data_IF_807639336867
#
_entry.id   IF_807639336867
#
_cell.length_a   1.000
_cell.length_b   1.000
_cell.length_c   1.000
_cell.angle_alpha   90.00
_cell.angle_beta   90.00
_cell.angle_gamma   90.00
#
_symmetry.space_group_name_H-M   'P 1'
#
loop_
_entity.id
_entity.type
_entity.pdbx_description
1 polymer ?
#
# COMPACT_ATOMS: atom_id res chain seq x y z
N UNK A 1 -16.45 33.70 2.53
CA UNK A 1 -15.33 33.99 1.84
C UNK A 1 -14.71 32.91 1.50
N UNK A 2 -14.82 32.21 0.35
CA UNK A 2 -14.03 30.92 -0.30
C UNK A 2 -12.41 32.06 -0.55
N UNK A 3 -11.62 31.64 0.74
CA UNK A 3 -9.93 32.56 -0.46
C UNK A 3 -9.89 30.63 -1.40
N UNK A 4 -9.57 30.97 -2.71
CA UNK A 4 -9.04 30.60 -3.80
C UNK A 4 -7.67 28.84 -3.03
N UNK A 5 -8.18 28.15 -3.17
CA UNK A 5 -7.01 27.20 -3.15
C UNK A 5 -5.79 27.57 -3.99
N UNK A 6 -5.12 28.02 -3.85
CA UNK A 6 -3.91 28.27 -4.65
C UNK A 6 -3.18 26.89 -4.60
N UNK A 7 -3.35 26.13 -5.85
CA UNK A 7 -2.51 24.90 -6.37
C UNK A 7 -1.22 25.05 -6.30
N UNK A 8 -0.12 24.42 -5.80
CA UNK A 8 0.80 24.48 -6.41
C UNK A 8 1.13 24.69 -7.59
N UNK A 9 2.15 25.05 -7.95
CA UNK A 9 2.74 25.55 -8.99
C UNK A 9 3.15 24.29 -10.24
N UNK A 10 3.46 23.66 -9.49
CA UNK A 10 3.93 21.73 -9.97
C UNK A 10 2.82 20.78 -10.10
N UNK A 11 1.98 21.01 -9.95
CA UNK A 11 0.06 20.85 -9.75
C UNK A 11 -0.92 21.50 -11.01
N UNK A 12 -0.07 22.00 -11.85
CA UNK A 12 -1.05 22.87 -12.80
C UNK A 12 -0.18 23.33 -14.47
N UNK A 13 0.61 21.91 -14.15
CA UNK A 13 1.18 21.48 -15.64
C UNK A 13 -0.45 21.78 -16.43
N UNK A 14 -0.03 22.46 -17.47
CA UNK A 14 -1.03 22.56 -18.68
C UNK A 14 -0.76 21.75 -19.52
N UNK A 15 -1.67 20.50 -19.27
CA UNK A 15 -1.00 19.45 -20.55
C UNK A 15 -1.57 19.72 -21.54
N UNK A 16 -3.12 20.28 -21.52
CA UNK A 16 -3.22 20.76 -23.36
C UNK A 16 -3.05 22.02 -23.88
N UNK A 17 -1.94 22.88 -23.08
CA UNK A 17 -1.83 24.29 -23.72
C UNK A 17 -0.84 24.23 -24.69
N UNK A 18 0.27 23.29 -24.55
CA UNK A 18 1.48 23.26 -25.84
C UNK A 18 0.85 22.92 -27.12
N UNK A 19 -0.54 22.28 -26.90
CA UNK A 19 -0.46 21.27 -28.08
C UNK A 19 -1.95 22.28 -29.01
N UNK A 20 -1.77 23.20 -28.23
CA UNK A 20 -3.01 24.41 -28.52
C UNK A 20 -3.07 24.32 -30.42
N UNK A 21 -1.94 24.41 -30.89
CA UNK A 21 -1.67 24.79 -32.45
C UNK A 21 -1.29 23.44 -33.53
N UNK A 22 -1.51 22.15 -32.76
CA UNK A 22 -1.38 21.02 -33.02
C UNK A 22 -2.56 20.34 -32.94
N UNK A 23 -3.45 20.71 -32.88
CA UNK A 23 -4.79 19.71 -32.54
C UNK A 23 -4.94 18.47 -33.70
N UNK A 24 -4.46 18.15 -35.15
CA UNK A 24 -4.77 17.52 -35.99
C UNK A 24 -3.82 16.39 -36.06
N UNK A 25 -2.54 16.32 -35.57
CA UNK A 25 -1.66 15.57 -36.12
C UNK A 25 -1.86 14.61 -34.95
N UNK A 26 -1.52 13.21 -35.54
CA UNK A 26 -0.66 12.12 -34.65
C UNK A 26 0.20 12.35 -33.62
N UNK A 27 -0.08 11.90 -32.24
CA UNK A 27 0.75 12.36 -31.57
C UNK A 27 2.34 11.48 -31.89
N UNK A 28 2.69 10.38 -32.52
CA UNK A 28 3.96 9.76 -33.52
C UNK A 28 4.65 10.89 -34.45
N UNK A 29 3.79 11.99 -34.64
CA UNK A 29 4.39 12.83 -35.78
C UNK A 29 4.32 14.27 -34.99
N UNK A 30 4.02 14.27 -33.66
CA UNK A 30 4.28 15.57 -32.82
C UNK A 30 5.61 16.19 -32.33
N UNK A 31 5.78 16.93 -32.42
CA UNK A 31 7.04 17.98 -31.59
C UNK A 31 7.50 17.05 -30.65
N UNK A 32 9.03 16.81 -30.80
CA UNK A 32 9.68 15.97 -29.27
C UNK A 32 9.26 16.68 -27.67
N UNK A 33 8.86 17.63 -27.83
CA UNK A 33 8.07 17.92 -26.32
C UNK A 33 7.14 17.58 -26.07
N UNK A 34 5.77 17.76 -27.03
CA UNK A 34 4.73 17.24 -27.11
C UNK A 34 4.91 15.64 -26.96
N UNK A 35 5.30 14.77 -27.81
CA UNK A 35 5.45 12.82 -27.45
C UNK A 35 5.63 13.07 -26.43
N UNK A 36 7.12 13.76 -25.28
CA UNK A 36 7.94 13.50 -23.97
C UNK A 36 6.84 13.68 -23.24
N UNK A 37 6.27 14.69 -23.20
CA UNK A 37 4.79 15.45 -22.35
C UNK A 37 4.29 13.82 -22.24
N UNK A 38 3.25 13.14 -22.75
CA UNK A 38 2.71 12.23 -22.75
C UNK A 38 3.57 11.12 -21.95
N UNK A 39 4.73 10.67 -22.67
CA UNK A 39 5.05 9.96 -21.51
C UNK A 39 5.53 10.05 -19.78
N UNK A 40 5.86 11.42 -20.13
CA UNK A 40 5.75 11.99 -18.56
C UNK A 40 5.06 11.89 -17.66
N UNK A 41 3.61 12.24 -18.44
CA UNK A 41 2.45 12.31 -17.45
C UNK A 41 1.89 10.86 -17.91
N UNK A 42 2.17 10.27 -18.14
CA UNK A 42 1.77 8.46 -18.27
C UNK A 42 2.56 7.65 -16.42
N UNK A 43 4.12 8.58 -16.90
CA UNK A 43 4.60 8.00 -15.79
C UNK A 43 4.41 8.83 -14.21
N UNK A 44 4.06 10.14 -14.18
CA UNK A 44 3.69 10.92 -12.94
C UNK A 44 2.65 9.99 -12.39
N UNK A 45 1.23 9.82 -13.56
CA UNK A 45 -0.01 8.98 -12.88
C UNK A 45 0.20 7.69 -12.45
N UNK A 46 1.33 6.81 -13.06
CA UNK A 46 1.46 5.95 -12.63
C UNK A 46 1.80 6.11 -10.94
N UNK A 47 3.21 6.65 -10.98
CA UNK A 47 3.87 7.29 -9.49
C UNK A 47 2.69 7.45 -8.58
N UNK A 48 1.77 8.13 -9.09
CA UNK A 48 0.68 8.79 -7.94
C UNK A 48 -0.05 7.29 -7.42
N UNK A 49 0.20 6.42 -8.26
CA UNK A 49 -0.72 5.17 -7.68
C UNK A 49 -0.02 4.14 -6.69
N UNK A 50 0.94 4.87 -6.43
CA UNK A 50 1.95 4.14 -5.35
C UNK A 50 2.61 2.88 -6.10
N UNK A 51 3.02 2.60 -6.95
CA UNK A 51 3.81 1.43 -7.93
C UNK A 51 5.35 1.63 -7.73
N UNK A 52 5.84 0.60 -7.94
CA UNK A 52 6.95 0.61 -8.03
C UNK A 52 7.83 1.59 -9.13
N UNK A 53 9.02 1.83 -8.83
CA UNK A 53 9.82 3.00 -9.62
C UNK A 53 10.46 2.25 -11.13
N UNK A 54 10.74 0.90 -10.89
CA UNK A 54 11.03 -0.29 -12.10
C UNK A 54 9.43 0.11 -12.88
N UNK A 55 8.91 -0.66 -12.53
CA UNK A 55 7.70 -0.41 -13.29
C UNK A 55 7.24 1.10 -14.18
N UNK A 56 7.47 2.16 -13.24
CA UNK A 56 6.77 3.73 -13.92
C UNK A 56 7.64 3.66 -15.00
N UNK A 57 9.23 3.03 -14.79
CA UNK A 57 10.26 3.24 -15.66
C UNK A 57 9.97 1.89 -17.23
N UNK A 58 9.48 1.21 -17.14
CA UNK A 58 9.20 0.41 -17.63
C UNK A 58 8.19 0.76 -18.61
N UNK A 59 6.72 1.48 -17.89
CA UNK A 59 5.83 1.68 -18.56
C UNK A 59 5.93 2.97 -19.52
N UNK A 60 7.50 4.18 -18.97
CA UNK A 60 7.48 5.33 -19.79
C UNK A 60 8.66 5.03 -20.77
N UNK A 61 9.68 3.82 -20.83
CA UNK A 61 10.21 3.18 -22.29
C UNK A 61 9.58 3.12 -23.07
N UNK A 62 8.13 1.71 -22.66
CA UNK A 62 7.26 1.46 -24.00
C UNK A 62 6.65 2.23 -24.22
N UNK A 63 6.15 3.25 -23.93
CA UNK A 63 5.54 4.46 -24.80
C UNK A 63 6.42 5.08 -25.34
N UNK A 64 7.74 5.50 -24.85
CA UNK A 64 8.58 6.07 -25.50
C UNK A 64 9.16 5.13 -27.05
N UNK A 65 9.40 3.97 -26.89
CA UNK A 65 9.56 3.36 -27.67
C UNK A 65 8.72 3.31 -28.78
N UNK A 66 7.33 3.41 -28.50
CA UNK A 66 5.61 3.70 -29.81
C UNK A 66 5.84 4.77 -30.26
N UNK A 67 6.49 5.95 -29.38
CA UNK A 67 6.51 7.08 -30.38
C UNK A 67 7.74 7.30 -30.85
N UNK A 68 8.70 6.54 -31.06
CA UNK A 68 10.10 6.45 -31.73
C UNK A 68 11.19 7.13 -31.21
N UNK A 69 11.10 7.52 -29.43
CA UNK A 69 11.73 8.28 -28.28
C UNK A 69 12.82 7.03 -27.92
N UNK A 70 13.93 7.21 -27.49
CA UNK A 70 14.39 6.93 -26.27
C UNK A 70 14.52 7.96 -25.18
N UNK A 71 13.90 6.93 -23.92
CA UNK A 71 13.55 7.60 -22.88
C UNK A 71 14.89 7.01 -21.40
N UNK A 72 15.47 8.41 -20.57
CA UNK A 72 15.86 7.64 -19.17
C UNK A 72 15.11 8.60 -18.65
N UNK A 73 14.92 7.98 -17.02
CA UNK A 73 14.53 8.51 -16.11
C UNK A 73 14.92 7.87 -14.70
N UNK A 74 14.81 8.99 -13.76
CA UNK A 74 15.43 8.99 -12.36
C UNK A 74 14.15 8.95 -11.93
N UNK A 75 13.57 7.83 -10.52
CA UNK A 75 12.20 8.19 -10.16
C UNK A 75 12.37 7.82 -8.56
N UNK A 76 12.02 9.03 -8.05
CA UNK A 76 12.06 8.99 -6.75
C UNK A 76 10.73 8.72 -6.02
N UNK A 77 10.38 8.97 -5.01
CA UNK A 77 8.93 8.73 -4.21
C UNK A 77 7.93 9.74 -4.59
N UNK A 78 8.19 10.94 -4.58
CA UNK A 78 7.52 12.24 -5.35
C UNK A 78 8.05 13.01 -6.28
N UNK A 79 8.92 12.37 -6.95
CA UNK A 79 9.28 13.12 -8.36
C UNK A 79 10.25 12.15 -9.35
N UNK A 80 9.82 12.58 -10.54
CA UNK A 80 10.62 12.05 -11.99
C UNK A 80 11.09 13.09 -12.51
N UNK A 81 12.58 12.74 -12.72
CA UNK A 81 13.63 13.63 -13.96
C UNK A 81 13.56 12.63 -15.11
N UNK A 82 13.17 12.95 -16.11
CA UNK A 82 13.22 12.18 -17.37
C UNK A 82 14.06 12.92 -18.52
N UNK A 83 14.25 12.12 -19.29
CA UNK A 83 15.22 13.26 -20.62
C UNK A 83 14.34 11.70 -21.60
N UNK A 84 14.21 12.69 -22.56
CA UNK A 84 13.76 11.81 -23.82
C UNK A 84 14.06 12.34 -25.01
N UNK A 85 14.86 11.50 -26.25
CA UNK A 85 15.38 12.07 -27.52
C UNK A 85 14.86 11.25 -28.35
N UNK A 86 15.15 11.93 -29.63
CA UNK A 86 14.77 11.19 -31.27
C UNK A 86 16.01 10.81 -31.93
N UNK A 87 17.32 10.93 -31.25
CA UNK A 87 18.14 10.61 -32.44
C UNK A 87 18.99 12.15 -32.26
N UNK A 88 18.02 12.87 -32.50
CA UNK A 88 18.98 14.96 -32.99
C UNK A 88 18.65 15.62 -31.81
N UNK A 89 17.29 15.73 -31.21
CA UNK A 89 17.43 16.35 -30.40
C UNK A 89 16.93 15.37 -29.10
N UNK A 90 17.19 16.79 -27.90
CA UNK A 90 16.69 16.13 -26.36
C UNK A 90 15.72 16.93 -25.63
N UNK A 91 14.92 16.45 -24.84
CA UNK A 91 13.68 16.87 -24.00
C UNK A 91 13.99 16.73 -22.10
N UNK A 92 14.17 17.41 -21.45
CA UNK A 92 13.98 17.25 -20.18
C UNK A 92 13.50 18.07 -19.60
N UNK A 93 12.66 17.02 -18.56
CA UNK A 93 11.74 17.54 -17.69
C UNK A 93 11.92 17.02 -16.45
N UNK A 94 11.49 17.57 -14.88
CA UNK A 94 11.12 17.21 -13.75
C UNK A 94 9.69 17.58 -13.28
N UNK A 95 9.22 16.74 -12.95
CA UNK A 95 7.98 16.72 -12.40
C UNK A 95 7.59 15.77 -11.16
N UNK A 96 6.65 16.36 -10.28
CA UNK A 96 6.57 16.45 -9.02
C UNK A 96 5.47 16.35 -8.37
N UNK A 97 5.20 15.00 -7.39
CA UNK A 97 3.66 14.82 -6.83
C UNK A 97 3.55 15.57 -5.27
N UNK A 98 2.43 16.19 -5.00
CA UNK A 98 2.35 16.51 -3.93
C UNK A 98 2.35 15.63 -2.46
N UNK A 99 1.86 14.47 -3.02
CA UNK A 99 1.65 13.13 -2.35
C UNK A 99 1.71 12.07 -2.81
N UNK A 100 2.18 10.83 -2.27
CA UNK A 100 2.14 9.35 -2.88
C UNK A 100 0.35 8.76 -2.25
N UNK A 101 -0.55 7.65 -3.03
CA UNK A 101 -0.96 7.57 -2.55
C UNK A 101 -1.29 5.54 -3.35
N UNK A 102 -1.98 4.88 -2.80
CA UNK A 102 -2.53 3.68 -3.46
C UNK A 102 -3.44 3.42 -3.75
N UNK A 103 -3.69 3.18 -5.55
CA UNK A 103 -4.60 3.09 -6.18
C UNK A 103 -4.36 1.78 -7.07
N UNK A 104 -5.07 0.81 -6.74
CA UNK A 104 -4.87 -0.33 -7.74
C UNK A 104 -5.49 -0.71 -8.85
N UNK A 105 -7.21 0.13 -8.80
CA UNK A 105 -7.70 0.32 -9.57
C UNK A 105 -7.75 1.29 -11.08
N UNK A 106 -7.08 2.34 -10.41
CA UNK A 106 -6.17 3.19 -11.33
C UNK A 106 -5.18 2.89 -11.79
N UNK A 107 -4.53 2.09 -11.41
CA UNK A 107 -3.03 1.57 -11.62
C UNK A 107 -2.92 0.62 -13.33
N UNK A 108 -4.64 -0.24 -12.33
CA UNK A 108 -4.70 -1.38 -13.48
C UNK A 108 -5.14 -0.65 -14.78
N UNK A 109 -6.12 0.39 -14.57
CA UNK A 109 -6.36 1.42 -16.54
C UNK A 109 -5.19 2.26 -16.95
N UNK A 110 -3.85 2.50 -16.26
CA UNK A 110 -3.09 3.03 -16.95
C UNK A 110 -2.33 1.61 -17.48
N UNK A 111 -2.30 0.71 -16.91
CA UNK A 111 -1.46 -0.60 -17.40
C UNK A 111 -1.93 -0.78 -18.90
N UNK A 112 -3.57 -0.93 -18.07
CA UNK A 112 -3.96 -0.95 -19.71
C UNK A 112 -4.15 -0.13 -21.14
N UNK A 113 -3.82 1.00 -20.51
CA UNK A 113 -3.39 2.66 -21.47
C UNK A 113 -2.26 1.90 -22.36
N UNK A 114 -1.38 1.72 -21.19
CA UNK A 114 0.22 1.45 -21.50
C UNK A 114 0.36 0.22 -22.72
N UNK A 115 -0.20 -0.74 -22.58
CA UNK A 115 -0.35 -2.07 -23.22
C UNK A 115 -0.59 -1.75 -24.14
N UNK A 116 -1.95 -1.23 -24.79
CA UNK A 116 -2.97 -0.64 -25.65
C UNK A 116 -2.25 0.90 -26.63
N UNK A 117 -1.15 1.32 -26.23
CA UNK A 117 -0.75 2.58 -26.89
C UNK A 117 0.20 2.04 -28.39
N UNK A 118 0.64 1.27 -27.94
CA UNK A 118 1.33 1.11 -29.64
C UNK A 118 0.76 0.17 -30.57
N UNK A 119 -0.66 0.15 -30.22
CA UNK A 119 -1.94 -0.28 -31.25
C UNK A 119 -2.54 0.86 -31.76
N UNK A 120 -2.92 1.51 -30.67
CA UNK A 120 -4.46 2.80 -31.07
C UNK A 120 -3.90 3.75 -30.96
N UNK A 121 -2.91 3.85 -29.88
CA UNK A 121 -2.35 5.17 -28.87
C UNK A 121 -1.91 6.10 -29.85
N UNK A 122 -0.61 5.22 -30.38
CA UNK A 122 0.37 6.46 -31.91
C UNK A 122 -0.71 7.25 -33.19
N UNK A 123 -1.68 6.89 -33.34
CA UNK A 123 -2.77 7.21 -33.99
C UNK A 123 -3.10 8.11 -33.75
N UNK A 124 -3.73 8.77 -32.07
CA UNK A 124 -4.27 9.27 -31.76
C UNK A 124 -3.60 10.88 -31.38
N UNK A 125 -4.07 12.11 -31.34
CA UNK A 125 -4.00 13.23 -30.91
C UNK A 125 -3.46 13.63 -29.77
N UNK A 126 -2.53 14.60 -29.30
CA UNK A 126 -1.99 14.54 -28.06
C UNK A 126 -3.33 14.61 -27.52
N UNK A 127 -4.00 16.07 -27.71
CA UNK A 127 -5.48 16.15 -27.02
C UNK A 127 -6.30 15.13 -26.48
N UNK A 128 -6.37 13.98 -27.66
CA UNK A 128 -7.34 12.96 -27.13
C UNK A 128 -6.60 12.37 -26.14
N UNK A 129 -5.69 12.03 -26.41
CA UNK A 129 -4.82 11.30 -25.12
C UNK A 129 -4.92 11.87 -23.73
N UNK A 130 -4.63 13.40 -23.48
CA UNK A 130 -3.97 13.35 -22.48
C UNK A 130 -5.99 13.88 -22.01
N UNK A 131 -6.68 13.54 -22.54
CA UNK A 131 -8.18 13.81 -22.41
C UNK A 131 -8.54 12.44 -21.70
N UNK A 132 -8.04 11.12 -22.35
CA UNK A 132 -8.37 10.00 -21.92
C UNK A 132 -7.54 9.52 -20.61
N UNK A 133 -6.21 10.54 -20.31
CA UNK A 133 -5.56 10.50 -19.22
C UNK A 133 -6.45 11.04 -18.03
N UNK A 134 -6.68 12.22 -18.26
CA UNK A 134 -8.16 13.09 -17.32
C UNK A 134 -9.02 12.31 -16.92
N UNK A 135 -9.47 11.26 -17.79
CA UNK A 135 -10.54 10.63 -17.77
C UNK A 135 -10.11 8.83 -16.53
N UNK A 136 -9.13 8.83 -17.09
CA UNK A 136 -8.22 7.94 -15.76
C UNK A 136 -8.03 8.45 -14.45
N UNK A 137 -8.08 9.89 -14.81
CA UNK A 137 -7.54 10.07 -13.10
C UNK A 137 -8.47 10.66 -12.64
N UNK A 138 -9.85 11.06 -13.29
CA UNK A 138 -11.10 11.25 -12.35
C UNK A 138 -12.21 10.52 -12.10
N UNK A 139 -12.27 9.42 -13.23
CA UNK A 139 -13.29 8.47 -12.96
C UNK A 139 -12.82 6.85 -12.31
N UNK A 140 -11.82 6.96 -11.87
CA UNK A 140 -11.35 5.77 -10.60
C UNK A 140 -12.06 5.82 -9.76
N UNK A 141 -12.97 4.60 -9.24
CA UNK A 141 -13.58 4.77 -8.27
C UNK A 141 -12.99 4.97 -6.85
N UNK A 142 -13.43 5.93 -5.92
CA UNK A 142 -12.62 5.99 -4.55
C UNK A 142 -13.85 5.84 -3.99
N UNK A 143 -13.31 5.00 -2.86
CA UNK A 143 -14.78 4.84 -1.94
C UNK A 143 -14.64 5.60 -1.08
N UNK A 144 -15.75 6.22 -0.65
CA UNK A 144 -16.30 7.08 0.65
C UNK A 144 -15.34 6.89 1.85
N UNK A 145 -14.97 8.46 2.33
CA UNK A 145 -14.51 8.28 4.11
C UNK A 145 -15.04 6.85 4.43
N UNK A 146 -16.98 6.63 4.69
CA UNK A 146 -17.52 6.30 5.44
C UNK A 146 -16.90 4.02 4.94
N UNK A 147 -16.99 4.10 3.21
CA UNK A 147 -16.58 3.16 3.14
C UNK A 147 -15.29 2.49 3.18
N UNK A 148 -13.95 3.19 3.20
CA UNK A 148 -13.22 3.15 4.05
C UNK A 148 -12.82 3.09 5.20
N UNK A 149 -13.39 3.45 6.07
CA UNK A 149 -13.72 3.30 7.72
C UNK A 149 -14.27 1.92 7.67
N UNK A 150 -15.38 1.18 6.76
CA UNK A 150 -15.83 -0.36 7.28
C UNK A 150 -14.95 -0.91 6.67
N UNK A 151 -14.41 -0.78 5.45
CA UNK A 151 -12.82 -1.62 4.88
C UNK A 151 -11.98 -1.50 6.27
N UNK A 152 -11.45 -0.88 6.75
CA UNK A 152 -10.52 -0.82 8.02
C UNK A 152 -10.82 -1.48 9.23
N UNK A 153 -12.01 -1.35 9.66
CA UNK A 153 -13.13 -1.67 11.02
C UNK A 153 -13.04 -3.32 10.72
N UNK A 154 -13.52 -3.84 9.53
CA UNK A 154 -13.40 -5.57 9.10
C UNK A 154 -11.66 -6.04 9.09
N UNK A 155 -11.12 -5.34 8.02
CA UNK A 155 -9.34 -5.69 8.46
C UNK A 155 -8.60 -5.63 9.94
N UNK A 156 -8.95 -4.61 10.39
CA UNK A 156 -8.58 -4.93 11.79
C UNK A 156 -9.21 -5.82 13.12
N UNK A 157 -10.83 -5.32 12.56
CA UNK A 157 -11.39 -6.87 13.72
C UNK A 157 -10.58 -8.43 13.43
N UNK A 158 -10.33 -8.10 11.72
CA UNK A 158 -10.19 -9.79 11.69
C UNK A 158 -8.54 -10.15 11.88
N UNK A 159 -7.89 -8.93 11.93
CA UNK A 159 -6.65 -8.98 11.92
C UNK A 159 -6.18 -9.31 13.39
N UNK A 160 -6.99 -9.14 14.52
CA UNK A 160 -6.57 -8.51 15.92
C UNK A 160 -6.85 -10.36 16.13
N UNK A 161 -7.58 -11.39 15.62
CA UNK A 161 -8.16 -12.88 15.85
C UNK A 161 -6.68 -13.16 15.02
N UNK A 162 -5.95 -13.28 14.33
CA UNK A 162 -5.54 -13.90 13.97
C UNK A 162 -3.74 -13.05 14.39
N UNK A 163 -3.50 -12.41 15.43
CA UNK A 163 -2.57 -11.95 16.37
C UNK A 163 -2.95 -12.44 17.57
N UNK A 164 -4.19 -13.10 17.99
CA UNK A 164 -4.81 -14.02 19.23
C UNK A 164 -5.55 -13.28 19.85
N UNK A 165 -6.26 -12.17 19.51
CA UNK A 165 -7.22 -11.95 19.97
C UNK A 165 -8.49 -12.33 19.90
N UNK A 166 -9.65 -12.31 21.14
CA UNK A 166 -10.53 -12.97 21.43
C UNK A 166 -12.01 -12.08 20.56
N UNK A 167 -13.35 -12.32 21.09
CA UNK A 167 -13.89 -11.58 20.58
C UNK A 167 -14.39 -10.14 20.56
N UNK A 168 -14.07 -9.83 22.04
CA UNK A 168 -14.03 -8.63 22.45
C UNK A 168 -13.28 -7.59 21.93
N UNK A 169 -11.86 -8.14 21.85
CA UNK A 169 -11.25 -7.44 21.25
C UNK A 169 -10.86 -6.90 19.53
N UNK A 170 -11.49 -8.24 19.39
CA UNK A 170 -12.10 -8.09 17.75
C UNK A 170 -13.25 -7.14 17.29
N UNK A 171 -14.22 -6.90 18.54
CA UNK A 171 -15.21 -5.78 17.92
C UNK A 171 -15.18 -4.79 18.42
N UNK A 172 -14.04 -4.75 19.54
CA UNK A 172 -13.67 -2.86 19.97
C UNK A 172 -12.62 -2.60 18.95
N UNK A 173 -12.01 -3.27 18.44
CA UNK A 173 -10.74 -3.12 17.66
C UNK A 173 -11.29 -2.54 15.95
N UNK A 174 -12.56 -3.86 15.83
CA UNK A 174 -13.34 -3.16 14.76
C UNK A 174 -13.84 -1.48 14.67
N UNK A 175 -14.63 -1.21 15.86
CA UNK A 175 -15.38 -0.02 16.08
C UNK A 175 -14.16 0.81 15.76
N UNK A 176 -13.24 0.76 16.89
CA UNK A 176 -12.03 1.77 16.71
C UNK A 176 -11.34 2.11 15.35
N UNK A 177 -10.91 0.58 14.68
CA UNK A 177 -10.15 0.66 13.23
C UNK A 177 -10.75 1.65 12.56
N UNK A 178 -12.36 1.59 12.44
CA UNK A 178 -13.12 2.16 11.64
C UNK A 178 -13.44 3.45 11.91
N UNK A 179 -13.99 4.07 13.29
CA UNK A 179 -13.85 5.22 13.89
C UNK A 179 -12.46 5.96 12.86
N UNK A 180 -11.06 5.56 13.65
CA UNK A 180 -10.27 5.90 13.31
C UNK A 180 -9.57 5.95 11.71
N UNK A 181 -9.81 5.34 10.56
CA UNK A 181 -10.13 5.18 9.46
C UNK A 181 -10.70 6.35 8.26
N UNK A 182 -12.09 6.37 9.07
CA UNK A 182 -13.08 7.44 8.51
C UNK A 182 -12.62 8.97 9.03
N UNK A 183 -11.81 9.52 10.04
CA UNK A 183 -11.37 10.78 10.56
C UNK A 183 -10.09 10.61 9.97
N UNK A 184 -9.05 9.51 9.65
CA UNK A 184 -8.20 10.03 8.45
C UNK A 184 -8.37 10.53 7.25
N UNK A 185 -9.40 9.74 6.46
CA UNK A 185 -9.79 10.18 5.45
C UNK A 185 -10.66 11.32 5.54
N UNK A 186 -11.42 11.90 6.17
CA UNK A 186 -12.15 13.29 6.59
C UNK A 186 -10.95 14.13 6.41
N UNK A 187 -9.33 14.43 7.59
CA UNK A 187 -8.60 14.96 7.43
C UNK A 187 -7.30 14.83 5.91
N UNK A 188 -7.60 13.72 5.50
CA UNK A 188 -6.82 13.75 4.19
C UNK A 188 -7.70 14.75 2.80
N UNK A 189 -9.15 14.47 3.00
CA UNK A 189 -9.76 15.04 1.94
C UNK A 189 -9.78 16.76 2.61
N UNK A 190 -9.30 17.23 3.65
CA UNK A 190 -9.07 17.98 4.10
C UNK A 190 -7.59 19.02 3.66
N UNK A 191 -6.64 18.25 3.35
CA UNK A 191 -5.29 18.31 3.04
C UNK A 191 -4.49 18.80 4.36
N UNK A 192 -4.78 18.42 5.14
CA UNK A 192 -4.19 18.33 6.59
C UNK A 192 -2.78 17.65 5.95
N UNK A 193 -1.90 17.92 6.98
CA UNK A 193 -0.38 17.01 6.86
C UNK A 193 -0.26 15.85 6.62
N UNK A 194 0.37 14.87 6.45
CA UNK A 194 0.26 13.54 6.69
C UNK A 194 0.65 12.85 8.25
N UNK A 195 1.11 13.56 9.29
CA UNK A 195 1.74 13.05 9.98
C UNK A 195 0.61 13.67 11.08
N UNK A 196 0.06 14.74 10.95
CA UNK A 196 -1.55 15.37 11.43
C UNK A 196 -2.58 14.51 11.35
N UNK A 197 -2.57 13.94 9.65
CA UNK A 197 -3.30 12.74 9.52
C UNK A 197 -3.63 11.36 10.17
N UNK A 198 -2.00 10.79 10.69
CA UNK A 198 -2.20 9.92 11.29
C UNK A 198 -2.11 9.68 12.67
N UNK A 199 -1.74 11.23 13.37
CA UNK A 199 -1.45 10.90 15.02
C UNK A 199 -2.91 10.90 15.44
N UNK A 200 -3.53 12.17 14.86
CA UNK A 200 -5.03 12.46 15.05
C UNK A 200 -5.81 10.84 14.64
N UNK A 201 -5.77 10.21 13.69
CA UNK A 201 -6.65 8.96 13.39
C UNK A 201 -6.44 8.04 14.34
N UNK A 202 -4.74 7.66 14.50
CA UNK A 202 -4.45 6.47 15.74
C UNK A 202 -5.42 6.95 17.08
N UNK A 203 -5.31 8.55 17.35
CA UNK A 203 -5.28 9.06 18.83
C UNK A 203 -7.28 8.12 19.07
N UNK A 204 -7.96 8.81 18.04
CA UNK A 204 -9.22 8.28 17.73
C UNK A 204 -9.59 6.86 17.52
N UNK A 205 -8.96 6.52 16.83
CA UNK A 205 -9.13 5.27 17.00
C UNK A 205 -8.98 4.25 18.64
N UNK A 206 -7.67 4.93 19.01
CA UNK A 206 -6.90 4.32 20.60
C UNK A 206 -8.32 5.12 21.61
N UNK A 207 -8.88 6.31 21.58
CA UNK A 207 -10.07 6.77 21.91
C UNK A 207 -11.10 5.83 22.17
N UNK A 208 -11.66 5.29 21.02
CA UNK A 208 -12.67 4.73 21.21
C UNK A 208 -12.27 3.51 21.51
N UNK A 209 -11.38 2.61 21.04
CA UNK A 209 -10.95 0.87 21.88
C UNK A 209 -11.08 1.54 23.19
N UNK A 210 -10.04 2.10 23.72
CA UNK A 210 -10.28 2.75 25.78
C UNK A 210 -11.60 2.92 26.11
N UNK A 211 -12.69 3.89 25.44
CA UNK A 211 -13.87 4.28 26.14
C UNK A 211 -14.99 3.43 25.95
N UNK A 212 -15.06 2.34 24.79
CA UNK A 212 -15.90 1.18 24.62
C UNK A 212 -15.44 0.41 25.69
N UNK A 213 -14.27 -0.14 25.64
CA UNK A 213 -13.72 -0.86 26.67
C UNK A 213 -14.47 -0.70 28.38
N UNK A 214 -13.77 0.70 28.33
CA UNK A 214 -14.25 1.15 29.97
C UNK A 214 -15.61 1.04 30.04
N UNK A 215 -16.67 1.21 28.89
CA UNK A 215 -18.14 1.08 29.66
C UNK A 215 -18.39 -0.35 28.90
N UNK A 216 -17.79 -1.50 28.50
CA UNK A 216 -18.05 -2.47 28.42
C UNK A 216 -17.79 -3.18 30.34
N UNK A 217 -17.10 -2.76 30.97
CA UNK A 217 -16.19 -3.11 31.95
C UNK A 217 -17.44 -2.60 33.13
N UNK A 218 -17.86 -1.73 32.83
CA UNK A 218 -19.02 -1.34 34.03
C UNK A 218 -20.04 -2.06 33.42
N UNK A 219 -20.33 -2.45 32.83
CA UNK A 219 -21.54 -3.26 32.25
C UNK A 219 -21.29 -4.98 32.67
N UNK A 220 -20.16 -5.32 32.47
CA UNK A 220 -19.52 -6.57 32.52
C UNK A 220 -18.25 -6.77 32.94
N UNK A 221 -18.19 -7.91 33.56
CA UNK A 221 -16.92 -8.13 34.38
C UNK A 221 -15.96 -8.94 33.40
N UNK A 222 -15.38 -7.99 32.77
CA UNK A 222 -14.35 -8.55 31.51
C UNK A 222 -12.87 -8.14 32.27
N UNK A 223 -11.96 -9.17 31.74
CA UNK A 223 -10.83 -8.92 32.31
C UNK A 223 -10.15 -7.85 31.71
N UNK A 224 -9.12 -7.11 32.37
CA UNK A 224 -8.11 -6.26 32.35
C UNK A 224 -7.34 -6.42 31.23
N UNK A 225 -7.04 -7.68 30.66
CA UNK A 225 -5.61 -8.25 29.54
C UNK A 225 -6.92 -7.64 28.02
N UNK A 226 -7.90 -7.64 28.33
CA UNK A 226 -8.86 -7.06 27.09
C UNK A 226 -8.63 -5.85 26.43
N UNK A 227 -7.94 -5.00 27.46
CA UNK A 227 -7.75 -3.63 27.07
C UNK A 227 -6.24 -3.86 25.98
N UNK A 228 -5.45 -4.70 25.68
CA UNK A 228 -4.37 -5.01 24.78
C UNK A 228 -4.60 -5.06 23.31
N UNK A 229 -6.41 -4.94 22.88
CA UNK A 229 -6.30 -4.79 21.69
C UNK A 229 -6.36 -3.46 21.09
N UNK A 230 -6.54 -2.41 21.77
CA UNK A 230 -6.34 -0.76 21.24
C UNK A 230 -5.20 -1.04 20.52
N UNK A 231 -3.84 -1.61 20.61
CA UNK A 231 -2.91 -1.65 19.21
C UNK A 231 -3.80 -2.16 17.44
N UNK A 232 -4.40 -3.38 18.08
CA UNK A 232 -5.02 -3.85 16.66
C UNK A 232 -5.85 -2.74 16.54
N UNK A 233 -6.58 -1.91 17.23
CA UNK A 233 -7.27 -0.99 16.22
C UNK A 233 -6.25 0.08 15.66
N UNK A 234 -5.30 0.28 15.49
CA UNK A 234 -4.30 1.33 14.89
C UNK A 234 -3.85 0.49 13.78
N UNK A 235 -4.00 -0.53 13.59
CA UNK A 235 -3.09 -1.30 12.89
C UNK A 235 -3.31 -0.93 10.84
N UNK A 236 -5.00 -0.49 10.73
CA UNK A 236 -4.78 0.40 9.85
C UNK A 236 -4.02 1.32 9.09
N UNK A 237 -2.95 1.98 10.09
CA UNK A 237 -2.40 2.62 9.70
C UNK A 237 -0.96 1.99 8.85
N UNK A 238 -0.21 1.07 9.32
CA UNK A 238 0.69 0.30 9.03
C UNK A 238 1.44 0.33 7.38
N UNK A 239 2.10 0.75 6.98
CA UNK A 239 2.28 1.18 5.43
C UNK A 239 2.78 -0.01 5.15
N UNK A 240 2.25 -0.87 4.69
CA UNK A 240 2.49 -2.40 4.16
C UNK A 240 3.18 -2.45 2.55
N UNK A 241 2.27 -1.55 1.82
CA UNK A 241 2.32 -1.51 0.59
C UNK A 241 4.02 -0.79 0.08
N UNK A 242 4.16 1.04 1.41
CA UNK A 242 5.33 1.05 0.76
C UNK A 242 6.75 0.27 1.35
N UNK A 243 6.41 -0.72 2.49
CA UNK A 243 7.65 -1.79 2.67
C UNK A 243 7.98 -2.33 1.90
N UNK A 244 6.38 -3.10 1.32
CA UNK A 244 7.10 -4.24 -0.32
C UNK A 244 7.54 -3.53 -0.96
N UNK A 245 6.66 -2.77 -1.35
CA UNK A 245 7.27 -2.15 -2.79
C UNK A 245 8.97 -1.40 -2.97
N UNK A 246 9.31 -0.76 -1.60
CA UNK A 246 10.61 -0.43 -1.31
C UNK A 246 11.53 -1.37 -1.34
N UNK A 247 11.17 -2.61 -0.92
CA UNK A 247 12.14 -4.01 -1.29
C UNK A 247 12.14 -4.42 -2.76
N UNK A 248 11.08 -4.21 -3.66
CA UNK A 248 11.00 -4.47 -4.64
C UNK A 248 12.20 -3.91 -5.49
N UNK A 249 12.11 -2.19 -4.96
CA UNK A 249 12.58 -1.40 -5.58
C UNK A 249 14.13 -1.57 -5.88
N UNK A 250 14.21 -1.69 -4.36
CA UNK A 250 15.79 -2.12 -4.27
C UNK A 250 16.61 -3.41 -5.04
N UNK A 251 15.72 -4.10 -5.00
CA UNK A 251 16.13 -5.70 -5.51
C UNK A 251 16.18 -5.48 -7.36
N UNK A 252 15.52 -4.13 -7.71
CA UNK A 252 15.75 -3.79 -8.74
C UNK A 252 16.59 -2.90 -9.44
N UNK A 253 17.69 -2.26 -8.30
CA UNK A 253 18.60 -1.73 -8.19
C UNK A 253 18.01 0.13 -8.35
N UNK A 254 17.15 0.02 -8.20
CA UNK A 254 16.07 1.43 -8.24
C UNK A 254 16.55 1.93 -6.68
N UNK A 255 17.92 1.97 -6.10
CA UNK A 255 18.11 2.72 -4.71
C UNK A 255 17.74 4.20 -4.37
N UNK A 256 17.40 4.73 -5.15
CA UNK A 256 16.53 6.14 -4.59
C UNK A 256 15.53 6.00 -4.45
N UNK A 257 14.13 5.35 -5.28
CA UNK A 257 13.15 5.27 -4.94
C UNK A 257 12.89 4.00 -3.53
N UNK A 258 13.57 3.24 -3.36
CA UNK A 258 13.43 2.14 -2.27
C UNK A 258 13.78 2.54 -1.43
N UNK A 259 14.97 4.26 -0.92
CA UNK A 259 15.12 3.65 0.70
C UNK A 259 13.97 5.00 0.54
N UNK A 260 14.16 5.83 -0.36
CA UNK A 260 12.85 7.15 0.08
C UNK A 260 11.41 6.42 0.78
N UNK A 261 11.47 5.59 -0.13
CA UNK A 261 9.76 5.13 0.23
C UNK A 261 10.23 4.24 1.65
N UNK A 262 11.43 3.15 1.80
CA UNK A 262 11.48 2.55 3.13
C UNK A 262 11.70 4.12 3.91
N UNK A 263 11.95 4.87 3.49
CA UNK A 263 11.99 6.49 4.59
C UNK A 263 10.91 6.73 5.29
N UNK A 264 9.84 6.84 4.08
CA UNK A 264 8.37 6.92 3.99
C UNK A 264 8.17 6.48 5.42
N UNK A 265 8.11 4.78 5.04
CA UNK A 265 7.18 4.06 5.53
C UNK A 265 7.68 3.89 7.53
N UNK A 266 9.29 3.94 7.44
CA UNK A 266 9.33 4.54 8.61
C UNK A 266 8.99 5.26 9.71
N UNK A 267 9.00 6.64 8.55
CA UNK A 267 9.09 7.86 9.34
C UNK A 267 7.21 7.68 9.47
N UNK A 268 5.99 7.16 8.86
CA UNK A 268 4.61 6.72 9.04
C UNK A 268 4.69 5.84 10.61
N UNK A 269 5.16 4.73 11.09
CA UNK A 269 5.36 3.66 11.51
C UNK A 269 5.53 4.63 12.84
N UNK A 270 6.52 4.94 12.98
CA UNK A 270 7.05 5.98 13.80
C UNK A 270 6.04 6.81 14.70
N UNK A 271 5.42 7.60 13.94
CA UNK A 271 4.40 8.59 13.74
C UNK A 271 3.28 7.86 14.56
N UNK A 272 2.73 6.73 14.37
CA UNK A 272 1.74 6.11 14.41
C UNK A 272 1.87 5.15 15.94
N UNK A 273 3.60 5.00 16.26
CA UNK A 273 3.35 3.83 17.07
C UNK A 273 3.69 4.97 18.65
N UNK A 274 4.27 6.53 18.29
CA UNK A 274 4.79 6.74 19.31
C UNK A 274 3.19 8.03 19.63
N UNK A 275 2.47 8.04 19.01
CA UNK A 275 1.23 8.65 19.13
C UNK A 275 0.17 7.36 20.22
N UNK A 276 0.48 6.18 19.23
CA UNK A 276 -0.06 5.26 20.19
C UNK A 276 0.41 4.88 21.75
N UNK A 277 1.11 4.60 22.06
CA UNK A 277 2.20 4.89 22.93
C UNK A 277 2.11 6.46 24.19
N UNK A 278 1.54 7.26 23.68
CA UNK A 278 1.56 8.50 24.14
C UNK A 278 -0.22 8.31 24.37
N UNK A 279 -0.78 7.55 23.52
CA UNK A 279 -2.17 7.31 24.05
C UNK A 279 -2.41 5.89 25.25
N UNK A 280 -1.29 5.61 25.05
CA UNK A 280 -1.61 4.34 26.10
C UNK A 280 -1.06 5.08 27.20
N UNK A 281 0.37 5.86 27.37
CA UNK A 281 0.14 6.59 28.44
C UNK A 281 -0.88 7.37 29.20
N UNK A 282 -1.53 8.08 28.20
CA UNK A 282 -2.71 9.01 28.94
C UNK A 282 -4.16 8.07 29.54
N UNK A 283 -3.84 6.91 28.58
CA UNK A 283 -5.34 6.20 28.89
C UNK A 283 -5.20 5.05 30.06
N UNK A 284 -3.66 5.13 30.10
CA UNK A 284 -2.95 3.80 31.06
C UNK A 284 -3.34 2.60 30.60
N UNK A 285 -3.14 2.60 29.29
CA UNK A 285 -3.51 1.06 28.76
C UNK A 285 -2.01 0.46 28.77
N UNK A 286 -2.22 -0.78 28.53
CA UNK A 286 -0.71 -1.76 29.00
C UNK A 286 -0.62 -3.03 27.50
N UNK A 287 0.06 -3.03 26.75
CA UNK A 287 0.20 -4.10 25.87
C UNK A 287 0.87 -5.07 25.93
N UNK A 288 -0.48 -5.61 26.90
CA UNK A 288 -0.58 -7.29 27.60
C UNK A 288 -0.58 -8.09 26.44
N UNK A 289 -0.27 -9.65 26.63
CA UNK A 289 -0.32 -10.94 25.53
C UNK A 289 -1.94 -11.11 25.65
N UNK A 290 -2.51 -11.59 24.72
CA UNK A 290 -3.84 -11.84 24.39
C UNK A 290 -4.27 -13.19 24.93
N UNK A 291 -5.19 -13.05 25.97
CA UNK A 291 -5.82 -14.47 26.31
C UNK A 291 -5.91 -15.47 25.32
N UNK A 292 -5.35 -16.75 25.63
CA UNK A 292 -5.02 -17.63 24.69
C UNK A 292 -6.55 -18.59 24.29
N UNK A 293 -6.93 -18.59 23.04
CA UNK A 293 -8.30 -19.43 22.93
C UNK A 293 -7.97 -21.01 22.60
N UNK A 294 -8.84 -21.24 23.22
CA UNK A 294 -9.03 -23.00 23.70
C UNK A 294 -9.77 -23.54 22.48
N UNK A 295 -9.18 -23.39 21.02
CA UNK A 295 -9.34 -23.81 19.57
C UNK A 295 -9.32 -25.01 19.02
N UNK A 296 -9.75 -26.17 18.75
CA UNK A 296 -9.43 -27.16 17.88
C UNK A 296 -8.23 -26.90 16.88
N UNK A 297 -7.42 -27.86 16.33
CA UNK A 297 -6.32 -27.38 15.47
C UNK A 297 -7.32 -26.94 14.01
N UNK A 298 -8.56 -28.14 13.72
CA UNK A 298 -9.29 -27.61 12.30
C UNK A 298 -9.90 -26.27 12.88
N UNK A 299 -10.66 -26.23 13.48
CA UNK A 299 -11.70 -24.49 13.66
C UNK A 299 -10.15 -23.53 13.69
N UNK A 300 -9.00 -23.28 14.20
CA UNK A 300 -8.22 -22.50 14.43
C UNK A 300 -7.87 -22.35 12.92
N UNK A 301 -7.52 -23.10 11.99
CA UNK A 301 -7.46 -23.23 10.61
C UNK A 301 -8.37 -22.76 9.97
N UNK A 302 -9.72 -23.18 9.99
CA UNK A 302 -11.08 -22.48 9.59
C UNK A 302 -11.24 -20.82 9.67
N UNK A 303 -10.94 -20.41 10.99
CA UNK A 303 -11.26 -19.83 11.58
C UNK A 303 -9.60 -18.21 10.78
N UNK A 304 -8.76 -18.64 10.80
CA UNK A 304 -7.69 -18.06 10.48
C UNK A 304 -7.84 -18.07 8.71
N UNK A 305 -8.08 -19.33 8.05
CA UNK A 305 -8.80 -18.78 6.57
C UNK A 305 -9.73 -17.94 6.35
N UNK A 306 -10.71 -17.31 7.30
CA UNK A 306 -11.73 -16.07 6.95
C UNK A 306 -11.22 -15.13 7.33
N UNK A 307 -10.52 -15.30 8.88
CA UNK A 307 -10.32 -14.06 9.25
C UNK A 307 -9.06 -13.47 8.27
N UNK A 308 -7.98 -14.04 7.58
CA UNK A 308 -7.32 -13.73 6.46
C UNK A 308 -7.65 -12.98 5.38
N UNK A 309 -8.97 -13.97 5.05
CA UNK A 309 -9.56 -13.83 3.73
C UNK A 309 -10.37 -12.11 4.27
N UNK A 310 -11.33 -11.83 5.48
CA UNK A 310 -11.58 -10.65 5.62
C UNK A 310 -10.68 -9.48 5.77
N UNK A 311 -9.64 -9.76 6.71
CA UNK A 311 -8.57 -9.03 6.56
C UNK A 311 -7.69 -8.39 5.41
N UNK A 312 -7.29 -9.53 4.29
CA UNK A 312 -7.14 -8.83 3.06
C UNK A 312 -8.05 -8.22 2.35
N UNK A 313 -9.24 -8.63 2.23
CA UNK A 313 -10.31 -7.79 1.60
C UNK A 313 -10.37 -6.64 2.06
N UNK A 314 -10.68 -6.48 3.42
CA UNK A 314 -10.75 -4.84 3.55
C UNK A 314 -9.44 -3.97 3.69
N UNK A 315 -8.20 -4.21 3.70
CA UNK A 315 -7.41 -4.07 3.10
C UNK A 315 -6.99 -3.50 2.02
N UNK A 316 -7.23 -4.54 1.22
CA UNK A 316 -7.45 -4.50 -0.27
C UNK A 316 -8.24 -3.14 -1.10
N UNK A 317 -9.48 -3.21 -0.86
CA UNK A 317 -10.54 -2.44 -0.38
C UNK A 317 -9.95 -1.01 0.02
N UNK A 318 -9.58 -0.75 0.81
CA UNK A 318 -8.34 0.95 1.93
C UNK A 318 -7.34 1.03 0.14
N UNK A 319 -7.19 0.01 -0.15
CA UNK A 319 -6.29 0.55 -1.75
C UNK A 319 -6.63 1.04 -2.88
N UNK A 320 -8.19 1.36 -2.74
CA UNK A 320 -8.87 1.46 -3.97
C UNK A 320 -9.05 -0.08 -5.11
N UNK A 321 -8.55 -0.90 -4.81
CA UNK A 321 -8.80 -2.13 -5.54
C UNK A 321 -10.73 -2.27 -5.80
N UNK A 322 -11.18 -2.70 -7.21
CA UNK A 322 -12.38 -3.20 -7.55
C UNK A 322 -12.79 -4.16 -6.42
N UNK A 323 -14.09 -4.75 -6.57
CA UNK A 323 -13.86 -5.96 -5.32
C UNK A 323 -13.91 -6.90 -6.02
N UNK A 324 -13.96 -7.01 -6.99
CA UNK A 324 -13.44 -8.82 -8.08
C UNK A 324 -11.92 -8.86 -7.19
N UNK A 325 -11.05 -7.77 -7.88
CA UNK A 325 -9.51 -7.88 -7.60
C UNK A 325 -9.28 -7.94 -5.76
N UNK A 326 -9.94 -7.25 -5.30
CA UNK A 326 -10.03 -7.39 -3.48
C UNK A 326 -10.29 -8.82 -3.40
N UNK A 327 -11.48 -9.15 -3.87
CA UNK A 327 -11.95 -10.69 -3.59
C UNK A 327 -10.22 -11.86 -3.93
N UNK A 328 -9.83 -11.70 -5.41
CA UNK A 328 -8.97 -12.58 -5.40
C UNK A 328 -7.45 -12.22 -4.62
N UNK A 329 -7.26 -11.10 -4.20
CA UNK A 329 -6.41 -10.81 -3.30
C UNK A 329 -6.70 -11.38 -2.50
N UNK A 330 -7.72 -11.41 -1.36
CA UNK A 330 -8.40 -11.91 -0.12
C UNK A 330 -8.18 -13.51 -0.26
N UNK A 331 -9.03 -14.25 -1.51
CA UNK A 331 -8.74 -15.65 -1.42
C UNK A 331 -6.54 -16.05 -1.62
N UNK A 332 -6.29 -15.45 -2.38
CA UNK A 332 -4.66 -15.42 -2.07
C UNK A 332 -4.04 -15.25 -0.84
N UNK A 333 -4.15 -14.25 0.08
CA UNK A 333 -4.04 -13.82 0.83
C UNK A 333 -4.56 -14.95 2.10
N UNK A 334 -5.24 -15.36 2.09
CA UNK A 334 -6.19 -16.36 3.31
C UNK A 334 -5.48 -18.03 2.99
N UNK A 335 -4.98 -17.83 2.31
CA UNK A 335 -4.02 -19.03 1.93
C UNK A 335 -2.67 -19.03 2.60
N UNK A 336 -2.00 -18.24 1.71
CA UNK A 336 -0.72 -17.61 1.75
C UNK A 336 -0.51 -17.41 3.65
N UNK A 337 -1.24 -16.52 4.26
CA UNK A 337 -0.91 -15.89 5.61
C UNK A 337 -1.48 -16.96 6.36
N UNK A 338 -2.55 -18.09 5.88
CA UNK A 338 -2.52 -19.41 6.48
C UNK A 338 -1.47 -20.44 6.64
N UNK A 339 -0.68 -20.55 5.74
CA UNK A 339 0.19 -21.31 5.32
C UNK A 339 1.37 -20.57 6.37
N UNK A 340 1.57 -19.43 6.27
CA UNK A 340 2.43 -18.52 7.20
C UNK A 340 1.88 -19.01 8.23
N UNK A 341 0.95 -18.75 9.39
CA UNK A 341 0.51 -19.27 10.84
C UNK A 341 0.48 -20.39 11.17
N UNK A 342 0.57 -21.27 9.92
CA UNK A 342 0.21 -23.02 10.33
C UNK A 342 1.89 -23.05 10.85
N UNK A 343 2.61 -22.52 9.86
CA UNK A 343 4.18 -23.21 9.57
C UNK A 343 5.12 -22.55 11.36
N UNK A 344 4.53 -21.56 11.82
CA UNK A 344 4.64 -21.06 12.47
C UNK A 344 4.38 -21.82 13.53
N UNK A 345 3.34 -22.17 13.75
CA UNK A 345 2.36 -22.75 15.26
C UNK A 345 2.41 -24.35 15.30
N UNK A 346 2.54 -24.82 13.55
CA UNK A 346 2.78 -26.52 13.88
C UNK A 346 3.89 -26.94 14.09
N UNK A 347 4.63 -26.29 12.92
CA UNK A 347 6.10 -26.73 12.34
C UNK A 347 7.23 -26.13 13.40
N UNK A 348 7.13 -24.81 13.93
CA UNK A 348 8.02 -24.38 14.51
C UNK A 348 8.90 -23.35 13.79
N UNK A 349 8.39 -22.97 12.48
CA UNK A 349 9.14 -21.94 11.70
C UNK A 349 9.77 -20.59 12.46
N UNK A 350 10.47 -20.15 12.03
CA UNK A 350 10.89 -18.73 12.41
C UNK A 350 10.16 -17.84 11.90
N UNK A 351 9.06 -16.71 12.83
CA UNK A 351 8.28 -15.73 12.00
C UNK A 351 9.07 -15.10 10.57
N UNK A 352 9.80 -14.90 10.63
CA UNK A 352 10.55 -14.20 9.17
C UNK A 352 10.58 -15.71 8.15
N UNK A 353 11.06 -16.60 8.20
CA UNK A 353 11.10 -17.83 7.50
C UNK A 353 9.76 -17.78 7.23
N UNK A 354 9.01 -18.01 7.87
CA UNK A 354 7.40 -18.49 7.48
C UNK A 354 6.67 -17.06 6.43
N UNK A 355 7.40 -16.28 7.00
CA UNK A 355 6.43 -14.78 6.40
C UNK A 355 6.97 -14.67 4.48
N UNK A 356 8.51 -15.26 4.49
CA UNK A 356 8.96 -15.39 3.07
C UNK A 356 8.62 -16.43 2.68
N UNK A 357 7.91 -17.50 3.30
CA UNK A 357 7.62 -19.06 2.40
C UNK A 357 5.88 -18.17 2.02
N UNK A 358 5.01 -17.56 2.82
CA UNK A 358 3.72 -17.41 3.18
C UNK A 358 4.02 -16.43 1.28
N UNK A 359 4.89 -15.56 1.45
CA UNK A 359 4.87 -14.39 0.18
C UNK A 359 5.57 -15.10 -0.99
N UNK A 360 6.30 -16.24 -0.71
CA UNK A 360 6.26 -16.86 -1.93
C UNK A 360 5.46 -17.86 -2.49
N UNK A 361 4.37 -18.01 -1.64
CA UNK A 361 3.30 -18.99 -1.91
C UNK A 361 2.43 -17.80 -2.56
N UNK A 362 1.97 -16.46 -1.87
CA UNK A 362 1.18 -15.63 -2.27
C UNK A 362 1.67 -15.00 -4.04
N UNK A 363 2.94 -15.11 -4.21
CA UNK A 363 3.77 -14.41 -5.13
C UNK A 363 3.31 -15.45 -6.49
N UNK A 364 3.58 -17.12 -6.33
CA UNK A 364 3.26 -17.81 -7.35
C UNK A 364 2.11 -18.20 -7.48
N UNK A 365 0.88 -18.04 -6.67
CA UNK A 365 -0.84 -18.16 -6.56
C UNK A 365 -1.25 -16.89 -7.65
N UNK A 366 -0.48 -15.94 -7.60
CA UNK A 366 -0.85 -14.26 -8.53
C UNK A 366 -0.14 -14.53 -9.37
N UNK A 367 0.29 -15.36 -9.89
CA UNK A 367 1.13 -15.28 -11.12
C UNK A 367 0.32 -16.42 -12.20
N UNK A 368 -0.25 -17.63 -11.10
CA UNK A 368 -1.21 -17.95 -11.87
C UNK A 368 -2.82 -17.97 -12.65
N UNK A 369 -2.91 -16.56 -11.33
CA UNK A 369 -4.00 -15.62 -12.11
C UNK A 369 -3.64 -14.65 -13.05
N UNK A 370 -2.73 -13.80 -13.01
CA UNK A 370 -1.91 -13.05 -13.74
C UNK A 370 -2.39 -13.79 -15.21
N UNK A 371 -1.91 -14.76 -15.62
CA UNK A 371 -2.09 -15.56 -16.99
C UNK A 371 -3.15 -15.65 -17.52
N UNK A 372 -4.15 -15.72 -16.63
CA UNK A 372 -5.44 -15.84 -17.35
C UNK A 372 -6.52 -14.37 -17.20
N UNK A 373 -5.94 -13.50 -16.53
CA UNK A 373 -7.16 -12.64 -16.23
C UNK A 373 -6.22 -11.08 -16.93
N UNK A 374 -4.87 -11.14 -17.15
CA UNK A 374 -3.86 -9.94 -17.60
C UNK A 374 -3.75 -8.65 -16.44
N UNK A 375 -4.25 -8.78 -15.18
CA UNK A 375 -4.25 -7.86 -13.93
C UNK A 375 -2.81 -7.85 -13.64
N UNK A 376 -2.52 -6.51 -13.61
CA UNK A 376 -1.07 -6.29 -13.18
C UNK A 376 -0.77 -6.79 -11.40
N UNK A 377 0.31 -7.54 -11.76
CA UNK A 377 0.34 -8.90 -10.53
C UNK A 377 0.74 -7.81 -9.40
N UNK A 378 1.17 -6.87 -9.09
CA UNK A 378 1.39 -5.68 -8.42
C UNK A 378 -0.20 -5.74 -7.07
N UNK A 379 -1.05 -5.89 -8.10
CA UNK A 379 -2.38 -5.08 -7.67
C UNK A 379 -3.10 -6.32 -6.43
N UNK A 380 -2.47 -7.51 -6.73
CA UNK A 380 -3.14 -8.78 -6.43
C UNK A 380 -1.67 -8.69 -5.70
N UNK A 381 -0.45 -9.23 -5.22
CA UNK A 381 0.59 -9.68 -4.99
C UNK A 381 0.74 -8.76 -3.07
N UNK A 382 0.76 -7.88 -3.40
CA UNK A 382 0.78 -6.61 -2.13
C UNK A 382 0.00 -6.55 -1.35
N UNK A 383 -1.30 -6.47 -1.51
CA UNK A 383 -2.62 -6.61 -0.46
C UNK A 383 -2.70 -8.05 -0.15
N UNK A 384 -2.20 -8.61 -1.36
CA UNK A 384 -2.03 -10.47 -0.33
C UNK A 384 -1.28 -10.76 0.88
N UNK A 385 -0.18 -9.93 0.87
CA UNK A 385 0.44 -10.38 2.29
C UNK A 385 0.56 -9.00 2.95
N UNK A 386 -0.17 -8.36 2.65
CA UNK A 386 0.06 -6.76 3.50
C UNK A 386 0.13 -7.29 4.71
N UNK A 387 -0.97 -7.97 5.04
CA UNK A 387 -1.67 -8.40 6.67
C UNK A 387 -0.44 -9.25 7.45
N UNK A 388 0.17 -9.79 6.77
CA UNK A 388 1.54 -10.25 7.66
C UNK A 388 2.87 -9.28 7.66
N UNK A 389 2.75 -7.98 7.38
CA UNK A 389 3.45 -6.96 7.94
C UNK A 389 3.58 -6.83 9.42
N UNK A 390 4.53 -6.73 10.15
CA UNK A 390 4.29 -6.95 11.73
C UNK A 390 4.30 -5.88 12.00
N UNK A 391 3.25 -5.12 12.32
CA UNK A 391 2.86 -3.94 13.11
C UNK A 391 2.89 -3.69 14.29
N UNK A 392 2.57 -5.35 14.98
CA UNK A 392 2.27 -5.14 16.84
C UNK A 392 3.68 -5.78 17.11
N UNK A 393 4.60 -6.01 16.52
CA UNK A 393 6.31 -6.07 16.39
C UNK A 393 6.90 -4.23 17.02
N UNK A 394 6.43 -3.83 15.82
CA UNK A 394 6.82 -2.01 15.33
C UNK A 394 6.40 -1.98 16.84
N UNK A 395 5.04 -1.30 17.15
CA UNK A 395 4.66 -1.04 18.04
C UNK A 395 5.58 -1.48 19.75
N UNK A 396 5.59 -2.44 19.81
CA UNK A 396 6.17 -3.30 21.39
C UNK A 396 7.87 -2.84 21.02
N UNK A 397 8.29 -2.68 19.92
CA UNK A 397 9.76 -1.72 20.16
C UNK A 397 9.34 -1.00 20.77
N UNK A 398 9.33 0.12 19.98
CA UNK A 398 8.59 1.51 20.57
C UNK A 398 7.60 1.51 22.23
N UNK A 399 6.85 0.89 22.07
CA UNK A 399 6.54 0.59 23.80
C UNK A 399 7.87 0.43 24.81
N UNK A 400 8.53 -0.95 24.45
CA UNK A 400 9.30 -1.35 25.22
C UNK A 400 11.13 -0.32 25.52
N UNK A 401 11.37 0.20 24.36
CA UNK A 401 12.13 1.30 24.51
C UNK A 401 11.74 2.52 25.11
N UNK A 402 10.24 2.99 24.99
CA UNK A 402 9.93 3.96 26.27
C UNK A 402 9.70 4.18 27.13
N UNK A 403 9.42 2.73 27.80
CA UNK A 403 10.00 2.06 29.34
C UNK A 403 11.30 1.63 29.63
N UNK A 404 11.88 1.99 28.88
CA UNK A 404 13.37 1.50 29.10
C UNK A 404 14.10 0.15 29.17
N UNK A 405 13.27 -0.77 28.57
CA UNK A 405 13.26 -2.06 28.47
C UNK A 405 14.02 -2.51 26.69
N UNK A 406 15.52 -1.85 26.76
CA UNK A 406 15.98 -2.15 25.58
C UNK A 406 15.97 -3.41 25.07
N UNK A 407 16.40 -4.75 26.19
CA UNK A 407 16.53 -6.12 25.31
C UNK A 407 15.09 -6.43 24.47
N UNK A 408 14.05 -6.46 25.28
CA UNK A 408 12.76 -6.94 24.72
C UNK A 408 12.16 -5.66 23.34
N UNK A 409 12.45 -4.88 23.64
CA UNK A 409 12.53 -3.47 22.26
C UNK A 409 13.10 -3.87 21.00
N UNK A 410 14.53 -4.22 21.12
CA UNK A 410 15.80 -4.64 20.12
C UNK A 410 15.10 -6.08 19.53
N UNK A 411 14.62 -6.96 20.34
CA UNK A 411 13.85 -8.05 19.95
C UNK A 411 12.74 -7.86 19.03
N UNK A 412 12.12 -6.98 19.63
CA UNK A 412 10.57 -6.71 18.77
C UNK A 412 11.66 -6.35 17.48
N UNK A 413 12.41 -5.56 17.49
CA UNK A 413 12.92 -4.58 16.06
C UNK A 413 13.41 -5.66 15.23
N UNK A 414 14.24 -6.21 15.91
CA UNK A 414 14.74 -7.10 14.78
C UNK A 414 13.87 -8.02 14.40
N UNK A 415 13.13 -9.02 15.00
CA UNK A 415 11.98 -9.80 14.57
C UNK A 415 11.19 -8.83 13.06
N UNK A 416 10.76 -7.67 13.94
CA UNK A 416 9.93 -6.94 12.43
C UNK A 416 10.84 -6.87 11.33
N UNK A 417 12.33 -6.18 11.56
CA UNK A 417 13.21 -6.06 10.31
C UNK A 417 13.17 -7.16 9.50
N UNK A 418 13.73 -8.45 9.93
CA UNK A 418 13.32 -9.46 9.15
C UNK A 418 12.48 -9.97 8.44
N UNK A 419 11.09 -9.79 9.17
CA UNK A 419 10.17 -9.86 8.38
C UNK A 419 9.31 -8.85 7.13
N UNK A 420 9.96 -7.92 7.65
CA UNK A 420 9.83 -6.41 6.51
C UNK A 420 10.54 -6.78 5.50
N UNK A 421 12.02 -7.42 5.64
CA UNK A 421 12.83 -8.22 4.00
C UNK A 421 12.22 -9.35 4.26
N UNK A 422 12.11 -10.16 4.35
CA UNK A 422 11.69 -11.65 3.71
C UNK A 422 10.18 -11.55 3.22
N UNK A 423 9.74 -10.68 3.39
CA UNK A 423 8.11 -10.57 2.62
C UNK A 423 8.86 -9.68 0.80
N UNK A 424 9.70 -8.80 0.71
CA UNK A 424 9.42 -8.68 -0.51
C UNK A 424 10.24 -9.27 -1.20
N UNK A 425 11.07 -10.48 -0.60
CA UNK A 425 12.31 -11.34 -1.02
C UNK A 425 11.61 -12.66 -1.25
N UNK A 426 10.51 -12.95 -0.86
CA UNK A 426 9.55 -14.15 -0.96
C UNK A 426 8.66 -14.07 -2.58
N UNK A 427 8.08 -12.73 -2.63
CA UNK A 427 7.56 -11.96 -3.90
C UNK A 427 8.69 -12.08 -5.24
N UNK A 428 9.94 -11.60 -4.97
CA UNK A 428 11.16 -11.54 -5.71
C UNK A 428 11.25 -12.86 -6.28
N UNK A 429 11.08 -13.60 -5.08
CA UNK A 429 11.19 -15.38 -5.64
C UNK A 429 10.43 -15.87 -6.29
N UNK A 430 9.13 -15.72 -5.89
CA UNK A 430 8.28 -16.26 -6.50
C UNK A 430 8.15 -15.36 -8.28
N UNK A 431 8.28 -14.50 -8.33
CA UNK A 431 8.76 -13.88 -9.53
C UNK A 431 9.99 -13.93 -10.64
N UNK A 432 11.00 -14.26 -9.80
CA UNK A 432 12.23 -14.55 -10.79
C UNK A 432 11.73 -16.44 -11.51
N UNK A 433 10.50 -17.04 -10.47
CA UNK A 433 10.30 -18.54 -11.11
C UNK A 433 9.45 -18.39 -11.77
N UNK A 434 9.22 -17.19 -12.31
CA UNK A 434 7.55 -17.07 -13.40
C UNK A 434 7.59 -15.96 -14.04
N UNK A 435 8.88 -14.95 -14.21
CA UNK A 435 8.72 -14.20 -14.87
C UNK A 435 9.93 -14.12 -16.04
N UNK A 436 9.68 -14.41 -17.08
CA UNK A 436 11.18 -14.06 -17.72
C UNK A 436 12.23 -12.78 -18.06
N UNK A 437 10.81 -12.01 -18.19
CA UNK A 437 11.60 -10.33 -18.12
C UNK A 437 12.07 -9.83 -16.83
N UNK A 438 11.40 -10.42 -15.46
CA UNK A 438 11.85 -9.88 -14.54
C UNK A 438 13.53 -10.05 -13.91
N UNK A 439 13.72 -11.68 -14.53
CA UNK A 439 15.20 -12.45 -14.47
C UNK A 439 16.43 -11.50 -14.89
N UNK A 440 15.91 -10.71 -15.99
CA UNK A 440 17.19 -9.91 -16.35
C UNK A 440 16.81 -8.13 -15.62
N UNK A 441 18.56 -7.91 -15.74
CA UNK A 441 18.93 -6.31 -15.19
C UNK A 441 18.35 -5.74 -16.66
N UNK A 442 17.49 -5.34 -16.80
CA UNK A 442 17.57 -4.38 -18.36
C UNK A 442 16.46 -3.18 -17.76
#
# INVERSE_FOLDING_TARGET
MHHPIIKPNHMQIPWHDPIRDQKELPVSQAPLPIRAGVVGRVGLLLLSCGTGAWRVRSSMNELAEALGLVCAADIGLLSIEYTCSDGENSFSQTLTLTATGVNTAKLDQLERFVKRFPLDGVYMTADDLHTKLDEIAQTTPSYSPLQQGLASALACGAFTFLLGGGPIEMLLAFLGAGVGQYVRARLTQRRLTLFGCIALSVAAACLVYAGLFRLASLLFPIEAQHQAGYICAMLFIIPGFPFITSGIDMAKQDMRSGLERLAYAIMIVVVATLTAWGMALLLRLQPMDFLPLALPVWARILLRLAASFCGVFGFSLMFNSPVKLASVAAVIGALSNTLRLELVSLAGFPPAAAAFLGALAAGLLASVYKQRSGYPRITITVPSIVIMVPGLYFYRAVYDLGTMNLGDSASWLAASLLIVIALPLGLICARILTDGSFRRCT
#
